data_IF_874494234353
#
_entry.id   IF_874494234353
#
_cell.length_a   1.000
_cell.length_b   1.000
_cell.length_c   1.000
_cell.angle_alpha   90.00
_cell.angle_beta   90.00
_cell.angle_gamma   90.00
#
_symmetry.space_group_name_H-M   'P 1'
#
loop_
_entity.id
_entity.type
_entity.pdbx_description
1 polymer ?
#
# COMPACT_ATOMS: atom_id res chain seq x y z
N UNK A 1 -76.40 -9.39 3.01
CA UNK A 1 -75.40 -9.69 4.79
C UNK A 1 -74.68 -10.86 4.32
N UNK A 2 -73.07 -10.69 5.17
CA UNK A 2 -72.06 -9.67 4.98
C UNK A 2 -71.18 -10.63 5.13
N UNK A 3 -70.28 -10.00 3.94
CA UNK A 3 -68.50 -9.67 3.65
C UNK A 3 -67.47 -11.28 4.14
N UNK A 4 -66.94 -11.54 3.73
CA UNK A 4 -65.83 -13.04 3.32
C UNK A 4 -64.62 -12.55 3.85
N UNK A 5 -64.46 -12.41 4.81
CA UNK A 5 -63.07 -12.47 5.29
C UNK A 5 -61.61 -12.72 3.57
N UNK A 6 -61.24 -11.69 3.09
CA UNK A 6 -60.21 -12.06 2.06
C UNK A 6 -58.84 -11.30 3.27
N UNK A 7 -57.96 -11.84 3.69
CA UNK A 7 -56.85 -11.41 4.18
C UNK A 7 -55.71 -11.57 3.22
N UNK A 8 -55.70 -9.91 2.20
CA UNK A 8 -53.96 -9.63 1.68
C UNK A 8 -53.17 -9.84 2.60
N UNK A 9 -52.49 -11.15 2.62
CA UNK A 9 -50.68 -10.84 3.11
C UNK A 9 -50.09 -10.41 2.02
N UNK A 10 -49.75 -9.02 2.04
CA UNK A 10 -48.28 -8.13 1.32
C UNK A 10 -47.46 -9.34 2.66
N UNK A 11 -46.79 -9.76 2.16
CA UNK A 11 -45.22 -10.21 1.66
C UNK A 11 -44.32 -9.01 1.20
N UNK A 12 -44.46 -8.08 2.16
CA UNK A 12 -43.24 -7.43 2.09
C UNK A 12 -41.80 -7.72 1.85
N UNK A 13 -41.37 -8.15 0.77
CA UNK A 13 -39.75 -8.99 0.93
C UNK A 13 -38.52 -7.84 0.69
N UNK A 14 -38.80 -7.49 2.33
CA UNK A 14 -37.56 -6.46 2.11
C UNK A 14 -36.25 -7.10 2.18
N UNK A 15 -35.73 -7.13 0.83
CA UNK A 15 -34.69 -7.51 0.12
C UNK A 15 -33.52 -6.34 0.87
N UNK A 16 -33.31 -6.21 2.03
CA UNK A 16 -31.85 -5.49 3.00
C UNK A 16 -31.13 -6.63 2.14
N UNK A 17 -30.49 -5.44 0.88
CA UNK A 17 -29.08 -5.67 0.34
C UNK A 17 -28.25 -5.65 1.25
N UNK A 18 -27.92 -6.44 1.61
CA UNK A 18 -25.88 -6.68 1.65
C UNK A 18 -25.51 -5.71 0.82
N UNK A 19 -25.03 -4.46 0.95
CA UNK A 19 -24.29 -3.67 0.03
C UNK A 19 -22.86 -4.69 -0.07
N UNK A 20 -22.42 -4.89 -0.97
CA UNK A 20 -21.16 -5.65 -0.97
C UNK A 20 -20.12 -4.54 -0.42
N UNK A 21 -18.94 -5.40 0.81
CA UNK A 21 -17.83 -4.91 0.74
C UNK A 21 -17.51 -4.02 -0.03
N UNK A 22 -16.82 -2.93 -0.32
CA UNK A 22 -16.22 -2.04 -1.05
C UNK A 22 -14.95 -2.88 -1.24
N UNK A 23 -14.50 -3.46 -2.32
CA UNK A 23 -12.75 -4.48 -2.82
C UNK A 23 -12.54 -3.37 -3.41
N UNK A 24 -10.83 -3.40 -3.49
CA UNK A 24 -9.82 -2.93 -3.98
C UNK A 24 -10.82 -2.64 -5.58
N UNK A 25 -11.06 -3.79 -6.24
CA UNK A 25 -11.07 -4.39 -7.70
C UNK A 25 -12.55 -3.07 -7.72
N UNK A 26 -13.17 -2.89 -7.14
CA UNK A 26 -14.22 -2.06 -7.33
C UNK A 26 -14.04 -0.58 -7.63
N UNK A 27 -12.51 -0.39 -6.98
CA UNK A 27 -12.52 1.03 -6.60
C UNK A 27 -11.19 1.31 -8.24
N UNK A 28 -10.68 0.27 -8.05
CA UNK A 28 -9.71 0.45 -9.51
C UNK A 28 -9.95 0.56 -10.80
N UNK A 29 -9.31 1.69 -11.60
CA UNK A 29 -9.51 1.33 -13.08
C UNK A 29 -8.28 1.42 -13.92
N UNK A 30 -8.22 0.34 -14.83
CA UNK A 30 -7.39 0.45 -15.85
C UNK A 30 -6.96 1.35 -16.66
N UNK A 31 -5.80 2.07 -16.77
CA UNK A 31 -5.64 3.47 -17.55
C UNK A 31 -4.66 3.01 -18.20
N UNK A 32 -4.64 3.44 -19.80
CA UNK A 32 -3.63 2.97 -20.57
C UNK A 32 -2.57 4.63 -20.65
N UNK A 33 -3.30 5.40 -20.92
CA UNK A 33 -2.89 6.83 -20.93
C UNK A 33 -2.70 8.06 -19.47
N UNK A 34 -1.87 8.85 -19.17
CA UNK A 34 -2.11 9.49 -18.68
C UNK A 34 -1.68 11.16 -19.39
N UNK A 35 -2.24 11.92 -19.28
CA UNK A 35 -2.17 13.61 -19.72
C UNK A 35 -1.37 14.10 -19.12
N UNK A 36 -0.58 14.25 -19.62
CA UNK A 36 0.96 15.68 -18.75
C UNK A 36 0.00 16.65 -19.38
N UNK A 37 -0.13 17.73 -18.62
CA UNK A 37 -0.25 18.91 -18.80
C UNK A 37 0.57 19.99 -18.06
N UNK A 38 0.82 21.37 -18.39
CA UNK A 38 0.93 22.32 -18.43
C UNK A 38 1.60 23.16 -17.17
N UNK A 39 0.42 22.48 -15.98
CA UNK A 39 0.33 22.90 -14.67
C UNK A 39 0.82 21.49 -14.22
N UNK A 40 1.79 21.94 -12.81
CA UNK A 40 2.41 20.41 -11.86
C UNK A 40 1.61 19.70 -12.10
N UNK A 41 2.07 18.68 -12.52
CA UNK A 41 3.31 17.69 -12.53
C UNK A 41 3.76 17.50 -13.53
N UNK A 42 5.13 18.26 -13.87
CA UNK A 42 5.92 18.33 -15.30
C UNK A 42 6.01 17.36 -16.21
N UNK A 43 6.18 18.08 -17.43
CA UNK A 43 6.87 17.15 -18.59
C UNK A 43 8.08 16.30 -18.18
N UNK A 44 9.26 16.45 -17.36
CA UNK A 44 10.07 15.59 -17.18
C UNK A 44 9.70 14.86 -16.30
N UNK A 45 8.36 14.11 -15.80
CA UNK A 45 7.61 13.09 -15.37
C UNK A 45 7.56 12.67 -16.27
N UNK A 46 7.03 13.18 -17.50
CA UNK A 46 6.57 12.35 -18.66
C UNK A 46 7.34 11.62 -19.69
N UNK A 47 8.59 12.67 -19.84
CA UNK A 47 9.62 12.38 -19.95
C UNK A 47 10.56 10.93 -19.42
N UNK A 48 10.11 10.82 -18.15
CA UNK A 48 10.79 9.91 -17.06
C UNK A 48 10.03 8.75 -16.91
N UNK A 49 8.54 8.71 -17.17
CA UNK A 49 7.76 7.16 -16.88
C UNK A 49 7.01 6.74 -18.68
N UNK A 50 7.83 6.28 -19.22
CA UNK A 50 6.89 5.47 -19.97
C UNK A 50 5.71 4.77 -20.02
N UNK A 51 4.63 5.15 -20.32
CA UNK A 51 3.07 4.26 -20.25
C UNK A 51 3.37 3.22 -21.44
N UNK A 52 2.63 2.11 -21.54
CA UNK A 52 1.78 1.11 -21.69
C UNK A 52 0.98 0.87 -22.47
N UNK A 53 0.29 0.50 -23.20
CA UNK A 53 -1.14 -0.38 -22.93
C UNK A 53 -1.02 -1.40 -22.42
N UNK A 54 -2.10 -1.57 -21.61
CA UNK A 54 -2.20 -3.30 -20.50
C UNK A 54 -2.97 -4.39 -21.76
N UNK A 55 -2.03 -4.96 -21.74
CA UNK A 55 -2.40 -6.88 -22.39
C UNK A 55 -4.02 -7.13 -21.67
N UNK A 56 -5.26 -7.85 -22.27
CA UNK A 56 -6.01 -8.78 -21.43
C UNK A 56 -5.37 -9.46 -20.42
N UNK A 57 -4.40 -9.77 -20.36
CA UNK A 57 -3.58 -10.69 -19.51
C UNK A 57 -3.23 -10.30 -18.39
N UNK A 58 -2.71 -9.14 -18.54
CA UNK A 58 -2.24 -8.19 -17.59
C UNK A 58 -3.03 -7.79 -16.94
N UNK A 59 -3.93 -7.36 -17.70
CA UNK A 59 -5.52 -7.03 -16.54
C UNK A 59 -6.75 -7.90 -15.70
N UNK A 60 -6.17 -9.37 -16.38
CA UNK A 60 -6.59 -10.19 -15.65
C UNK A 60 -5.72 -11.25 -14.25
N UNK A 61 -4.51 -10.76 -14.48
CA UNK A 61 -3.37 -11.36 -13.15
C UNK A 61 -3.83 -9.81 -12.15
N UNK A 62 -3.82 -8.59 -12.46
CA UNK A 62 -3.91 -7.60 -11.67
C UNK A 62 -4.85 -7.37 -10.92
N UNK A 63 -5.99 -7.63 -11.40
CA UNK A 63 -7.75 -7.74 -11.23
C UNK A 63 -7.76 -9.01 -10.43
N UNK A 64 -7.05 -10.32 -10.14
CA UNK A 64 -7.11 -10.91 -9.38
C UNK A 64 -6.22 -11.11 -8.09
N UNK A 65 -5.52 -9.83 -7.96
CA UNK A 65 -4.67 -9.50 -7.01
C UNK A 65 -5.53 -8.42 -5.87
N UNK A 66 -5.81 -7.26 -7.31
CA UNK A 66 -7.09 -6.78 -6.43
C UNK A 66 -8.38 -6.99 -5.98
N UNK A 67 -8.75 -7.94 -6.43
CA UNK A 67 -10.23 -8.78 -6.10
C UNK A 67 -9.84 -9.87 -4.74
N UNK A 68 -8.42 -10.04 -4.51
CA UNK A 68 -8.15 -11.00 -3.31
C UNK A 68 -7.51 -9.67 -2.35
N UNK A 69 -7.83 -8.65 -2.87
CA UNK A 69 -7.99 -7.50 -1.61
C UNK A 69 -9.30 -6.77 -1.52
N UNK A 70 -10.35 -7.66 -0.23
CA UNK A 70 -11.48 -7.52 0.54
C UNK A 70 -11.60 -8.10 1.90
N UNK A 71 -11.20 -7.23 2.20
CA UNK A 71 -11.40 -6.94 4.02
C UNK A 71 -12.34 -6.14 4.55
N UNK A 72 -13.09 -6.20 5.24
CA UNK A 72 -14.14 -5.21 5.70
C UNK A 72 -13.38 -4.02 6.50
N UNK A 73 -12.48 -4.49 7.15
CA UNK A 73 -11.80 -3.13 7.97
C UNK A 73 -10.76 -2.45 6.65
N UNK A 74 -11.17 -2.35 5.71
CA UNK A 74 -10.39 -1.69 4.91
C UNK A 74 -11.20 -0.74 3.80
N UNK A 75 -12.75 -0.71 4.36
CA UNK A 75 -13.94 -0.10 4.02
C UNK A 75 -13.40 1.73 3.82
N UNK A 76 -13.18 1.75 5.03
CA UNK A 76 -12.92 3.64 5.44
C UNK A 76 -11.83 3.93 4.52
N UNK A 77 -10.58 2.84 4.07
CA UNK A 77 -9.35 3.12 3.80
C UNK A 77 -9.49 3.46 2.03
N UNK A 78 -10.35 2.37 1.57
CA UNK A 78 -10.96 2.69 0.10
C UNK A 78 -12.12 3.30 -0.25
N UNK A 79 -12.76 3.68 0.79
CA UNK A 79 -13.75 4.88 0.48
C UNK A 79 -12.80 6.37 0.48
N UNK A 80 -11.63 6.41 1.13
CA UNK A 80 -10.92 7.73 1.21
C UNK A 80 -10.43 7.95 -0.32
N UNK A 81 -9.59 6.33 -0.52
CA UNK A 81 -9.36 6.56 -2.24
C UNK A 81 -9.85 7.15 -2.78
N UNK A 82 -10.97 6.42 -2.94
CA UNK A 82 -12.08 6.66 -4.00
C UNK A 82 -12.68 8.21 -4.27
N UNK A 83 -13.04 8.93 -2.99
CA UNK A 83 -12.95 10.25 -2.91
C UNK A 83 -12.15 11.04 -2.99
N UNK A 84 -10.88 10.88 -2.53
CA UNK A 84 -9.74 11.75 -3.42
C UNK A 84 -8.95 11.37 -4.67
N UNK A 85 -10.00 10.36 -5.83
CA UNK A 85 -10.03 10.25 -7.14
C UNK A 85 -8.86 9.59 -7.44
N UNK A 86 -7.76 9.12 -6.51
CA UNK A 86 -6.21 8.33 -6.89
C UNK A 86 -6.82 6.58 -7.39
N UNK A 87 -7.38 6.54 -8.29
CA UNK A 87 -8.26 4.86 -8.64
C UNK A 87 -7.58 4.31 -9.96
N UNK A 88 -6.62 5.05 -11.00
CA UNK A 88 -6.15 5.19 -12.03
C UNK A 88 -4.42 4.14 -11.51
N UNK A 89 -4.76 2.93 -12.48
CA UNK A 89 -3.58 2.33 -12.10
C UNK A 89 -3.26 2.19 -13.66
N UNK A 90 -1.78 2.47 -14.07
CA UNK A 90 -0.90 2.51 -15.23
C UNK A 90 0.10 1.07 -15.49
N UNK A 91 0.38 0.70 -16.59
CA UNK A 91 1.23 -0.10 -17.33
C UNK A 91 2.36 1.12 -17.18
N UNK A 92 3.61 0.91 -17.12
CA UNK A 92 5.13 1.60 -17.09
C UNK A 92 5.74 0.90 -17.27
N UNK A 93 6.54 1.15 -18.42
CA UNK A 93 8.44 0.39 -18.39
C UNK A 93 9.10 0.69 -17.32
N UNK A 94 9.20 2.01 -16.17
CA UNK A 94 9.90 2.19 -15.53
C UNK A 94 9.22 3.09 -14.69
N UNK A 95 9.68 3.11 -13.10
CA UNK A 95 9.46 3.66 -12.33
C UNK A 95 10.22 5.41 -12.68
N UNK A 96 9.59 6.36 -11.86
CA UNK A 96 10.20 7.57 -11.74
C UNK A 96 10.74 7.99 -10.04
N UNK A 97 11.75 8.82 -10.07
CA UNK A 97 12.03 9.61 -9.10
C UNK A 97 12.20 11.19 -9.14
N UNK A 98 11.50 11.85 -7.96
CA UNK A 98 11.85 13.21 -8.32
C UNK A 98 12.64 13.66 -7.34
N UNK A 99 13.37 14.35 -8.15
CA UNK A 99 14.37 15.68 -7.21
C UNK A 99 14.48 17.61 -7.30
N UNK A 100 14.74 18.12 -6.04
CA UNK A 100 14.80 19.00 -6.14
C UNK A 100 16.02 20.04 -7.56
N UNK A 101 15.67 20.12 -8.09
CA UNK A 101 16.64 20.88 -8.76
C UNK A 101 17.05 22.26 -8.50
N UNK A 102 18.20 22.58 -7.69
CA UNK A 102 18.35 23.98 -7.24
C UNK A 102 18.97 25.11 -8.37
N UNK A 103 19.38 24.88 -9.34
CA UNK A 103 19.69 25.71 -10.57
C UNK A 103 18.77 26.00 -11.14
N UNK A 104 17.63 25.34 -11.46
CA UNK A 104 16.38 25.76 -12.34
C UNK A 104 15.47 26.09 -10.92
N UNK A 105 15.44 25.95 -9.30
CA UNK A 105 14.66 25.97 -8.82
C UNK A 105 13.46 25.41 -8.55
N UNK A 106 13.25 24.01 -9.39
CA UNK A 106 11.71 23.45 -9.57
C UNK A 106 12.37 21.78 -9.30
N UNK A 107 10.97 20.89 -9.56
CA UNK A 107 10.72 19.84 -9.03
C UNK A 107 11.38 19.37 -10.62
N UNK A 108 12.39 18.23 -10.46
CA UNK A 108 12.43 17.44 -11.64
C UNK A 108 12.50 15.88 -11.20
N UNK A 109 12.03 14.74 -12.35
CA UNK A 109 11.96 13.77 -12.48
C UNK A 109 12.89 12.87 -13.35
N UNK A 110 13.64 11.96 -12.70
CA UNK A 110 14.26 11.11 -13.49
C UNK A 110 13.90 9.98 -13.20
N UNK A 111 14.28 8.88 -14.33
CA UNK A 111 13.99 7.11 -14.39
C UNK A 111 14.55 6.95 -13.45
N UNK A 112 14.26 5.48 -12.93
CA UNK A 112 14.65 4.97 -11.67
C UNK A 112 15.57 4.06 -12.21
N UNK A 113 16.57 3.55 -11.46
CA UNK A 113 17.14 2.20 -12.14
C UNK A 113 16.81 0.95 -11.10
N UNK A 114 15.79 1.69 -9.91
CA UNK A 114 15.49 0.09 -9.41
C UNK A 114 14.15 -0.27 -10.06
N UNK A 115 13.97 -1.61 -10.14
CA UNK A 115 12.86 -2.28 -10.82
C UNK A 115 12.01 -2.68 -9.56
N UNK A 116 11.18 -1.36 -9.32
CA UNK A 116 9.95 -1.23 -8.41
C UNK A 116 9.18 -2.61 -9.45
N UNK A 117 8.23 -3.16 -8.63
CA UNK A 117 6.96 -4.21 -8.80
C UNK A 117 5.54 -3.45 -9.54
N UNK A 118 5.64 -2.57 -8.26
CA UNK A 118 4.12 -1.39 -8.23
C UNK A 118 5.16 -0.54 -7.64
N UNK A 119 4.36 0.87 -8.30
CA UNK A 119 4.91 2.06 -7.52
C UNK A 119 3.47 3.37 -7.26
N UNK A 120 3.81 3.91 -6.11
CA UNK A 120 2.90 4.97 -6.33
C UNK A 120 3.73 6.42 -6.45
N UNK A 121 3.25 7.27 -7.05
CA UNK A 121 4.16 8.65 -7.61
C UNK A 121 3.43 9.55 -6.12
N UNK A 122 4.06 9.92 -4.74
CA UNK A 122 3.05 11.02 -4.48
C UNK A 122 2.64 12.45 -4.48
N UNK A 123 3.61 12.73 -5.75
CA UNK A 123 3.61 14.23 -6.30
C UNK A 123 2.36 14.21 -7.58
N UNK A 124 2.66 13.09 -8.32
CA UNK A 124 1.54 13.03 -9.54
C UNK A 124 0.15 11.72 -9.55
N UNK A 125 0.21 10.95 -8.28
CA UNK A 125 -0.67 10.17 -7.88
C UNK A 125 -0.90 9.16 -9.27
N UNK A 126 0.28 9.21 -9.83
CA UNK A 126 0.27 8.00 -10.43
C UNK A 126 0.48 6.70 -9.95
N UNK A 127 -0.33 5.74 -10.24
CA UNK A 127 -0.14 4.34 -9.84
C UNK A 127 0.40 3.56 -11.00
N UNK A 128 1.73 2.90 -10.99
CA UNK A 128 2.53 2.24 -11.98
C UNK A 128 3.00 0.50 -11.87
N UNK A 129 1.88 -0.06 -12.37
CA UNK A 129 3.06 -1.83 -12.77
C UNK A 129 3.82 -1.97 -13.83
N UNK A 130 5.24 -2.26 -13.58
CA UNK A 130 6.44 -2.61 -14.31
C UNK A 130 6.29 -3.75 -14.60
N UNK A 131 7.38 -4.27 -15.73
CA UNK A 131 7.23 -5.25 -16.12
C UNK A 131 7.70 -6.72 -15.10
N UNK A 132 8.50 -5.98 -14.00
CA UNK A 132 8.54 -6.69 -12.89
C UNK A 132 7.89 -7.30 -12.16
N UNK A 133 6.68 -6.69 -11.77
CA UNK A 133 5.38 -7.68 -11.46
C UNK A 133 4.86 -8.74 -11.75
N UNK A 134 4.89 -8.56 -13.14
CA UNK A 134 4.76 -10.10 -13.94
C UNK A 134 5.60 -11.44 -14.03
N UNK A 135 7.24 -10.50 -13.81
CA UNK A 135 8.13 -11.50 -14.19
C UNK A 135 8.41 -11.61 -12.79
N UNK A 136 9.05 -11.27 -11.68
CA UNK A 136 9.05 -11.15 -10.47
C UNK A 136 9.06 -12.87 -10.07
N UNK A 137 9.93 -13.56 -9.58
CA UNK A 137 9.54 -14.61 -9.05
C UNK A 137 8.68 -14.65 -8.10
N UNK A 138 7.31 -15.26 -7.86
CA UNK A 138 6.56 -15.31 -6.41
C UNK A 138 6.96 -16.20 -5.43
N UNK A 139 6.51 -15.67 -4.45
CA UNK A 139 6.94 -16.62 -3.00
C UNK A 139 5.85 -16.32 -1.90
N UNK A 140 6.03 -16.82 -0.97
CA UNK A 140 5.07 -16.74 0.11
C UNK A 140 5.64 -15.89 1.06
N UNK A 141 4.92 -14.81 1.99
CA UNK A 141 5.38 -14.68 2.97
C UNK A 141 5.75 -16.08 3.95
N UNK A 142 6.53 -16.08 4.98
CA UNK A 142 6.85 -17.10 6.21
C UNK A 142 5.97 -16.92 6.78
N UNK A 143 5.42 -15.97 7.59
CA UNK A 143 4.18 -15.57 8.85
C UNK A 143 2.46 -15.73 8.18
N UNK A 144 2.88 -14.47 6.97
CA UNK A 144 1.27 -14.69 6.94
C UNK A 144 0.53 -15.40 5.99
N UNK A 145 1.83 -15.98 5.05
CA UNK A 145 1.21 -17.70 4.17
C UNK A 145 0.26 -16.99 3.01
N UNK A 146 0.84 -15.54 2.73
CA UNK A 146 -0.07 -15.12 1.74
C UNK A 146 1.17 -14.72 0.27
N UNK A 147 1.22 -14.50 -0.97
CA UNK A 147 1.87 -14.65 -1.81
C UNK A 147 2.07 -12.92 -1.21
N UNK A 148 3.62 -12.88 -1.70
CA UNK A 148 4.34 -11.28 -1.59
C UNK A 148 3.73 -9.98 -2.52
N UNK A 149 3.36 -10.96 -3.46
CA UNK A 149 2.76 -9.75 -4.42
C UNK A 149 1.25 -9.17 -4.42
N UNK A 150 0.59 -10.52 -3.47
CA UNK A 150 -0.74 -9.38 -3.06
C UNK A 150 -0.45 -8.64 -1.47
N UNK A 151 0.86 -8.61 -0.53
CA UNK A 151 1.24 -7.80 0.22
C UNK A 151 1.54 -6.67 -0.61
N UNK A 152 2.92 -6.77 -1.42
CA UNK A 152 3.06 -5.63 -2.46
C UNK A 152 1.69 -4.50 -2.91
N UNK A 153 0.98 -5.05 -3.18
CA UNK A 153 -0.18 -4.24 -3.92
C UNK A 153 -1.02 -3.66 -2.59
N UNK A 154 -1.40 -4.12 -1.39
CA UNK A 154 -1.80 -3.58 -0.80
C UNK A 154 -1.17 -2.50 0.04
N UNK A 155 0.04 -2.68 0.37
CA UNK A 155 1.11 -1.82 0.65
C UNK A 155 1.17 -0.85 -0.26
N UNK A 156 0.49 -0.84 -2.11
CA UNK A 156 0.99 0.57 -2.40
C UNK A 156 -0.70 1.07 -2.24
N UNK A 157 -1.40 0.38 -2.43
CA UNK A 157 -3.00 0.82 -2.25
C UNK A 157 -2.81 1.96 -0.57
N UNK A 158 -2.15 1.50 0.34
CA UNK A 158 -1.72 1.84 1.74
C UNK A 158 -1.22 3.46 1.12
N UNK A 159 -0.25 3.60 0.35
CA UNK A 159 0.40 5.01 -0.46
C UNK A 159 -0.71 5.78 -0.67
N UNK A 160 -1.69 5.17 -0.92
CA UNK A 160 -2.45 6.18 -2.05
C UNK A 160 -3.40 6.26 -0.77
N UNK A 161 -3.86 5.61 -0.13
CA UNK A 161 -4.30 6.27 0.91
C UNK A 161 -3.75 7.17 2.25
N UNK A 162 -2.46 7.10 2.42
CA UNK A 162 -1.50 8.47 2.82
C UNK A 162 -1.82 9.74 1.93
N UNK A 163 -1.44 9.38 0.62
CA UNK A 163 -1.49 10.78 -0.42
C UNK A 163 -3.24 11.03 -0.08
N UNK A 164 -4.49 10.48 -0.07
CA UNK A 164 -5.40 11.18 0.03
C UNK A 164 -5.71 11.64 1.75
N UNK A 165 -5.08 10.97 2.56
CA UNK A 165 -5.02 11.67 4.02
C UNK A 165 -4.05 12.84 3.96
N UNK A 166 -3.16 13.34 2.90
CA UNK A 166 -2.38 14.24 3.37
C UNK A 166 -0.88 13.65 4.70
N UNK A 167 -0.63 12.83 4.02
CA UNK A 167 0.68 11.75 4.52
C UNK A 167 0.09 11.40 5.93
N UNK A 168 -0.98 10.58 6.08
CA UNK A 168 -0.73 9.94 7.32
C UNK A 168 0.62 9.27 7.91
N UNK A 169 1.42 9.11 7.65
CA UNK A 169 2.86 8.46 8.07
C UNK A 169 3.32 9.68 8.81
N UNK A 170 2.79 10.77 8.26
CA UNK A 170 3.65 12.19 8.95
C UNK A 170 3.00 12.52 9.77
N UNK A 171 1.85 11.98 10.44
CA UNK A 171 0.88 12.24 11.65
C UNK A 171 1.25 12.12 12.98
N UNK A 172 1.54 12.96 13.54
CA UNK A 172 2.22 12.44 15.08
C UNK A 172 1.70 11.74 15.79
N UNK A 173 0.56 11.49 15.70
CA UNK A 173 -0.27 10.22 15.89
C UNK A 173 0.20 8.60 15.56
N UNK A 174 0.51 8.89 14.15
CA UNK A 174 0.93 7.73 14.07
C UNK A 174 2.78 7.44 14.33
N UNK A 175 3.39 8.56 13.96
CA UNK A 175 4.35 8.56 14.49
C UNK A 175 5.00 8.51 16.11
N UNK A 176 4.01 8.68 16.89
CA UNK A 176 4.52 8.32 18.53
C UNK A 176 3.88 6.64 18.65
N UNK A 177 3.01 6.28 17.85
CA UNK A 177 2.40 4.90 18.40
C UNK A 177 3.28 3.99 17.42
N UNK A 178 4.31 4.37 16.58
CA UNK A 178 5.15 3.56 16.06
C UNK A 178 6.67 3.82 16.73
N UNK A 179 6.36 5.22 17.55
CA UNK A 179 7.84 4.77 18.33
C UNK A 179 8.71 6.05 17.17
N UNK A 180 8.37 6.51 16.27
CA UNK A 180 9.39 7.43 15.69
C UNK A 180 9.80 8.37 16.45
N UNK A 181 11.00 9.26 16.04
CA UNK A 181 11.53 9.96 16.99
C UNK A 181 13.21 10.54 16.07
N UNK A 182 13.28 12.00 16.26
CA UNK A 182 14.15 12.38 15.33
C UNK A 182 14.79 12.14 16.81
N UNK A 183 16.27 11.64 16.56
CA UNK A 183 17.83 11.72 17.39
C UNK A 183 18.62 13.19 17.12
N UNK A 184 18.47 13.88 16.24
CA UNK A 184 19.44 15.07 15.93
C UNK A 184 20.23 15.00 14.70
N UNK A 185 19.98 13.70 14.01
CA UNK A 185 20.61 13.48 12.52
C UNK A 185 19.64 12.76 11.68
N UNK A 186 18.76 11.44 12.17
CA UNK A 186 17.87 11.03 11.44
C UNK A 186 16.61 10.67 12.27
N UNK A 187 15.60 10.22 11.79
CA UNK A 187 14.05 9.46 11.95
C UNK A 187 14.63 7.81 12.71
N UNK A 188 14.75 7.95 13.58
CA UNK A 188 14.67 6.57 14.23
C UNK A 188 13.69 5.87 15.11
N UNK A 189 13.48 4.47 15.56
CA UNK A 189 12.44 3.99 16.35
C UNK A 189 13.39 4.06 18.46
N UNK A 190 13.03 4.73 18.56
CA UNK A 190 13.09 5.43 20.27
C UNK A 190 12.92 4.29 21.05
N UNK A 191 12.75 2.92 21.01
CA UNK A 191 12.92 1.70 21.59
C UNK A 191 14.09 0.88 21.34
N UNK A 192 14.70 1.25 20.47
CA UNK A 192 15.58 0.31 19.96
C UNK A 192 17.19 0.74 19.32
N UNK A 193 17.95 -0.21 19.19
CA UNK A 193 19.44 0.52 18.79
C UNK A 193 19.71 0.46 17.39
N UNK A 194 19.34 1.62 16.74
CA UNK A 194 19.34 2.61 15.47
C UNK A 194 20.49 1.89 14.34
N UNK A 195 21.74 1.97 15.28
CA UNK A 195 22.93 1.22 14.67
C UNK A 195 23.06 -0.14 14.37
N UNK A 196 22.47 -0.90 15.43
CA UNK A 196 22.24 -2.57 15.50
C UNK A 196 21.17 -2.91 14.28
N UNK A 197 19.98 -2.61 14.37
CA UNK A 197 19.32 -2.24 13.10
C UNK A 197 19.43 -2.08 12.01
N UNK A 198 20.24 -0.80 11.67
CA UNK A 198 20.69 -0.53 9.76
C UNK A 198 21.87 -2.25 10.18
N UNK A 199 23.05 -2.05 10.92
CA UNK A 199 23.85 -3.19 10.57
C UNK A 199 23.00 -4.52 10.19
N UNK A 200 22.03 -4.90 10.64
CA UNK A 200 20.93 -6.63 10.39
C UNK A 200 20.40 -6.05 9.17
N UNK A 201 20.29 -4.55 8.81
CA UNK A 201 19.24 -4.61 7.45
C UNK A 201 20.39 -4.45 6.37
N UNK A 202 21.45 -4.02 6.36
CA UNK A 202 22.48 -4.51 5.60
C UNK A 202 22.98 -5.63 5.32
N UNK A 203 22.49 -6.60 6.31
CA UNK A 203 22.74 -8.19 6.17
C UNK A 203 21.63 -8.57 5.25
N UNK A 204 20.37 -7.41 5.33
CA UNK A 204 19.29 -8.46 4.29
C UNK A 204 19.77 -7.69 3.07
N UNK A 205 20.14 -6.37 2.53
CA UNK A 205 20.26 -6.13 1.70
C UNK A 205 21.55 -6.60 1.09
N UNK A 206 22.39 -7.20 1.47
CA UNK A 206 23.61 -7.85 0.59
C UNK A 206 22.86 -9.66 0.65
N UNK A 207 22.05 -10.22 0.94
CA UNK A 207 21.48 -10.97 0.15
C UNK A 207 20.37 -10.64 -0.89
N UNK A 208 20.01 -9.51 -1.24
CA UNK A 208 19.25 -9.28 -2.02
C UNK A 208 20.48 -8.85 -3.42
N UNK A 209 21.24 -8.56 -3.53
CA UNK A 209 22.48 -8.16 -3.80
C UNK A 209 23.36 -9.78 -4.72
N UNK A 210 23.51 -10.61 -3.96
CA UNK A 210 23.19 -12.20 -3.93
C UNK A 210 22.05 -12.40 -4.61
N UNK A 211 21.41 -11.71 -5.29
CA UNK A 211 19.98 -12.37 -5.68
C UNK A 211 19.37 -14.00 -5.09
N UNK A 212 19.71 -13.10 -3.55
CA UNK A 212 18.93 -14.47 -2.63
C UNK A 212 17.22 -13.41 -2.30
N UNK A 213 16.49 -13.35 -2.93
CA UNK A 213 15.59 -12.76 -2.74
C UNK A 213 14.64 -12.94 -2.00
N UNK A 214 14.11 -14.51 -1.67
CA UNK A 214 13.42 -14.89 -1.18
C UNK A 214 14.19 -14.79 1.05
N UNK A 215 15.31 -15.47 0.74
CA UNK A 215 16.32 -15.22 1.88
C UNK A 215 16.33 -14.19 2.68
N UNK A 216 16.38 -13.06 1.86
CA UNK A 216 16.55 -11.45 2.09
C UNK A 216 15.51 -11.46 2.88
N UNK A 217 14.22 -11.70 2.45
CA UNK A 217 12.77 -11.17 2.82
C UNK A 217 12.78 -12.00 4.04
N UNK A 218 12.69 -13.20 3.86
CA UNK A 218 12.73 -14.03 5.24
C UNK A 218 13.19 -13.75 6.35
N UNK A 219 14.43 -13.30 6.37
CA UNK A 219 15.02 -12.32 7.45
C UNK A 219 14.77 -11.18 7.74
N UNK A 220 14.47 -10.40 6.66
CA UNK A 220 13.74 -8.62 6.74
C UNK A 220 12.53 -9.09 7.74
N UNK A 221 11.84 -10.08 7.27
CA UNK A 221 10.43 -10.51 7.91
C UNK A 221 10.56 -10.94 9.83
N UNK A 222 11.75 -11.64 10.11
CA UNK A 222 11.94 -12.16 11.18
C UNK A 222 12.42 -11.50 11.74
N UNK A 223 13.31 -10.66 11.77
CA UNK A 223 13.61 -9.90 12.53
C UNK A 223 13.20 -8.45 12.67
N UNK A 224 12.44 -7.77 11.86
CA UNK A 224 11.33 -6.41 11.89
C UNK A 224 10.46 -7.43 13.10
N UNK A 225 9.53 -8.25 13.15
CA UNK A 225 9.16 -9.38 13.83
C UNK A 225 9.41 -9.17 15.74
N UNK A 226 10.92 -9.49 15.57
CA UNK A 226 11.61 -9.92 16.70
C UNK A 226 11.48 -8.41 17.72
N UNK A 227 11.18 -7.49 16.98
CA UNK A 227 11.26 -5.65 17.13
C UNK A 227 9.94 -5.47 17.44
N UNK A 228 8.90 -5.98 17.14
CA UNK A 228 7.58 -5.37 16.97
C UNK A 228 7.18 -4.76 15.41
N UNK A 229 7.88 -4.88 14.53
CA UNK A 229 7.28 -4.63 12.92
C UNK A 229 7.10 -5.62 12.11
N UNK A 230 6.36 -5.45 11.14
CA UNK A 230 6.66 -6.41 10.18
C UNK A 230 7.68 -6.89 9.47
N UNK A 231 8.63 -6.11 9.44
CA UNK A 231 9.67 -6.08 8.57
C UNK A 231 11.09 -4.74 9.18
N UNK A 232 12.03 -5.23 9.06
CA UNK A 232 13.49 -4.31 9.14
C UNK A 232 13.08 -3.01 8.23
N UNK A 233 12.80 -2.84 7.18
CA UNK A 233 12.60 -1.97 5.72
C UNK A 233 11.49 -0.85 6.78
N UNK A 234 10.71 -1.64 7.07
CA UNK A 234 9.66 -0.58 7.76
C UNK A 234 10.43 0.29 9.13
N UNK A 235 11.07 -0.03 9.46
CA UNK A 235 12.10 0.58 11.13
C UNK A 235 13.30 1.40 10.25
N UNK A 236 13.72 1.07 9.06
CA UNK A 236 14.98 1.80 8.08
C UNK A 236 14.00 2.78 7.76
N UNK A 237 12.86 3.15 7.15
CA UNK A 237 12.31 3.70 6.09
C UNK A 237 10.93 4.40 6.77
N UNK A 238 10.50 4.96 7.17
CA UNK A 238 9.91 5.65 7.83
C UNK A 238 8.50 6.27 6.81
N UNK A 239 9.01 6.41 5.56
CA UNK A 239 8.13 6.81 4.50
C UNK A 239 6.76 5.49 4.29
N UNK A 240 7.69 4.53 4.11
CA UNK A 240 6.97 2.74 4.31
C UNK A 240 6.87 1.97 5.24
N UNK A 241 6.95 2.88 6.81
CA UNK A 241 6.74 1.99 7.63
C UNK A 241 4.95 1.85 7.89
N UNK A 242 4.25 2.90 7.39
CA UNK A 242 3.10 3.32 7.98
C UNK A 242 2.40 2.04 6.82
N UNK A 243 2.98 1.78 5.36
CA UNK A 243 1.91 1.66 4.54
C UNK A 243 2.78 -0.27 4.80
N UNK A 244 3.35 -0.45 5.59
CA UNK A 244 4.11 -2.13 6.05
C UNK A 244 3.20 -2.20 6.74
N UNK A 245 2.94 -1.63 8.02
CA UNK A 245 2.57 -1.84 9.05
C UNK A 245 0.79 -2.12 8.87
N UNK A 246 0.42 -1.21 7.68
CA UNK A 246 -1.42 -1.16 8.37
C UNK A 246 -1.13 -2.84 7.06
N UNK A 247 -0.48 -3.16 5.93
CA UNK A 247 -0.49 -4.12 4.94
C UNK A 247 -0.44 -5.62 5.93
N UNK A 248 0.15 -5.48 6.39
CA UNK A 248 0.45 -6.79 7.46
C UNK A 248 -0.27 -6.93 8.74
N UNK A 249 -1.17 -5.76 8.89
CA UNK A 249 -2.08 -5.69 10.27
C UNK A 249 -3.41 -6.66 9.71
N UNK A 250 -3.78 -6.32 7.96
CA UNK A 250 -4.58 -7.25 7.29
C UNK A 250 -4.29 -8.47 6.62
N UNK A 251 -2.97 -8.90 6.78
CA UNK A 251 -2.67 -10.37 6.04
C UNK A 251 -1.73 -11.31 6.74
N UNK A 252 -1.19 -10.33 7.91
CA UNK A 252 -0.40 -11.34 9.17
C UNK A 252 -1.47 -11.42 10.38
N UNK A 253 -2.41 -12.61 10.43
CA UNK A 253 -2.81 -12.87 11.65
C UNK A 253 -2.26 -12.53 12.91
N UNK A 254 -0.80 -13.04 12.69
CA UNK A 254 -0.09 -12.64 14.11
C UNK A 254 0.45 -11.60 14.06
N UNK A 255 -0.11 -10.34 13.56
CA UNK A 255 0.84 -9.03 13.34
C UNK A 255 0.52 -8.44 15.36
N UNK A 256 -1.30 -8.75 16.15
CA UNK A 256 -1.08 -8.25 17.34
C UNK A 256 -0.23 -8.86 18.41
N UNK A 257 0.38 -10.20 17.78
CA UNK A 257 1.40 -10.67 18.67
C UNK A 257 2.77 -9.88 19.14
N UNK A 258 3.05 -8.98 17.87
CA UNK A 258 4.20 -8.51 18.08
C UNK A 258 3.69 -7.08 18.49
N UNK A 259 3.13 -6.26 17.42
CA UNK A 259 3.08 -5.30 17.87
C UNK A 259 2.78 -4.45 19.33
N UNK A 260 3.41 -3.37 19.52
CA UNK A 260 3.03 -1.68 20.42
C UNK A 260 1.73 -1.98 20.84
N UNK A 261 1.25 -2.30 21.99
CA UNK A 261 -0.40 -1.50 22.21
C UNK A 261 -0.77 0.18 21.49
N UNK A 262 0.02 0.93 21.34
CA UNK A 262 -0.08 1.77 20.71
C UNK A 262 -0.26 1.90 19.51
N UNK A 263 0.47 0.93 18.82
CA UNK A 263 0.33 1.06 17.42
C UNK A 263 -1.07 0.00 16.95
N UNK A 264 -1.26 -0.97 18.11
CA UNK A 264 -2.53 -1.74 17.85
C UNK A 264 -3.61 -0.47 17.71
N UNK A 265 -3.24 -0.07 19.20
CA UNK A 265 -4.63 1.34 19.19
C UNK A 265 -4.63 2.34 17.86
N UNK A 266 -3.42 3.01 17.42
CA UNK A 266 -3.64 3.65 16.27
C UNK A 266 -4.16 2.72 15.50
N UNK A 267 -3.96 1.64 14.60
CA UNK A 267 -4.15 0.94 13.89
C UNK A 267 -5.86 0.73 14.20
N UNK A 268 -6.45 0.72 14.71
CA UNK A 268 -7.93 0.57 15.02
C UNK A 268 -8.75 1.83 14.95
N UNK A 269 -8.20 3.13 14.67
CA UNK A 269 -8.65 3.94 14.58
C UNK A 269 -9.21 4.22 12.90
N UNK A 270 -8.31 3.63 12.11
CA UNK A 270 -8.20 3.16 10.35
C UNK A 270 -7.98 1.95 9.72
N UNK A 271 -8.62 1.02 11.09
CA UNK A 271 -8.92 -0.21 10.08
C UNK A 271 -10.55 -0.48 11.35
N UNK A 272 -11.18 0.03 10.88
CA UNK A 272 -12.27 -0.14 11.41
C UNK A 272 -13.56 -0.55 10.44
N UNK A 273 -13.86 -1.68 10.48
CA UNK A 273 -15.41 -2.06 9.39
C UNK A 273 -15.94 -1.27 10.06
N UNK A 274 -16.89 -0.22 9.12
CA UNK A 274 -18.09 0.28 9.73
C UNK A 274 -18.98 -0.85 10.36
N UNK A 275 -19.01 -0.21 11.57
CA UNK A 275 -20.09 -0.85 12.23
C UNK A 275 -21.50 -0.17 11.73
N UNK A 276 -22.07 -1.47 10.85
CA UNK A 276 -23.12 -0.71 10.57
C UNK A 276 -24.67 -0.28 11.47
#
# INVERSE_FOLDING_TARGET
>A
MMIRFFTCIFAVLFSLGAEASLSALDIMAFSDTYECNDKFPHQSFCDSVEFKAWTPEEKAIVSAYLAKINDPRLEGILKTIKAAGITKIHRVSYSARWFNNPQFRRVEFVRSAEKAFLWVNPVTNVIGFTDSFFTGTPFMDPYAKVDRKQINVLHELIHNFDIATNHAYSMEAFEQAAGWTWNGKESVISSVDSEKVKAQFSTVMDLVKQKRTADAYALDRELGRSYGFPTLYAMTNQFECFAEVVAYSIFDPTAPMYYSKDLEKYLKTILTPNSR
#
